data_IF_488075881949
#
_entry.id   IF_488075881949
#
_cell.length_a   1.000
_cell.length_b   1.000
_cell.length_c   1.000
_cell.angle_alpha   90.00
_cell.angle_beta   90.00
_cell.angle_gamma   90.00
#
_symmetry.space_group_name_H-M   'P 1'
#
loop_
_entity.id
_entity.type
_entity.pdbx_description
1 polymer ?
#
# COMPACT_ATOMS: atom_id res chain seq x y z
N UNK A 1 -3.55 -26.93 50.53
CA UNK A 1 -5.10 -26.58 50.56
C UNK A 1 -5.58 -25.92 49.44
N UNK A 2 -6.06 -25.73 48.44
CA UNK A 2 -6.36 -24.90 47.65
C UNK A 2 -7.29 -24.24 47.88
N UNK A 3 -8.88 -24.64 48.63
CA UNK A 3 -9.83 -23.50 49.10
C UNK A 3 -10.85 -23.91 50.06
N UNK A 4 -11.17 -23.33 51.20
CA UNK A 4 -12.03 -23.65 52.63
C UNK A 4 -12.54 -22.48 52.77
N UNK A 5 -14.16 -22.83 52.07
CA UNK A 5 -15.15 -21.84 52.29
C UNK A 5 -15.91 -22.46 52.95
N UNK A 6 -16.80 -22.27 53.91
CA UNK A 6 -17.91 -22.57 54.93
C UNK A 6 -19.17 -21.86 54.44
N UNK A 7 -19.78 -22.44 53.78
CA UNK A 7 -21.09 -21.61 53.51
C UNK A 7 -22.37 -22.49 53.70
N UNK A 8 -23.42 -22.18 53.67
CA UNK A 8 -24.78 -22.71 54.51
C UNK A 8 -25.85 -22.18 53.38
N UNK A 9 -25.92 -22.95 52.17
CA UNK A 9 -26.79 -22.51 51.16
C UNK A 9 -27.27 -23.71 49.97
N UNK A 10 -28.23 -24.28 49.48
CA UNK A 10 -28.06 -24.82 48.34
C UNK A 10 -27.20 -24.94 47.43
N UNK A 11 -26.79 -26.37 46.96
CA UNK A 11 -25.80 -26.25 45.85
C UNK A 11 -26.50 -25.97 44.39
N UNK A 12 -25.51 -25.61 43.54
CA UNK A 12 -26.02 -25.18 42.25
C UNK A 12 -24.85 -25.03 41.08
N UNK A 13 -25.24 -25.38 39.83
CA UNK A 13 -23.64 -25.39 38.86
C UNK A 13 -22.81 -24.15 39.18
N UNK A 14 -21.95 -24.26 39.45
CA UNK A 14 -20.67 -23.26 38.77
C UNK A 14 -21.12 -21.79 39.89
N UNK A 15 -21.16 -22.22 41.43
CA UNK A 15 -21.59 -21.72 42.15
C UNK A 15 -20.11 -21.18 43.13
N UNK A 16 -19.16 -21.85 42.70
CA UNK A 16 -17.65 -22.04 43.48
C UNK A 16 -17.12 -22.84 42.43
N UNK A 17 -16.14 -21.87 41.83
CA UNK A 17 -14.94 -22.14 40.62
C UNK A 17 -13.54 -22.45 41.29
N UNK A 18 -13.27 -23.36 41.12
CA UNK A 18 -11.55 -24.04 41.66
C UNK A 18 -10.93 -23.88 40.53
N UNK A 19 -9.59 -23.41 39.93
CA UNK A 19 -8.60 -23.71 39.18
C UNK A 19 -7.62 -24.04 39.55
N UNK A 20 -6.95 -25.64 39.12
CA UNK A 20 -6.26 -26.15 39.51
C UNK A 20 -5.09 -26.70 38.51
N UNK A 21 -3.83 -26.51 38.70
CA UNK A 21 -2.72 -26.65 37.82
C UNK A 21 -2.69 -28.45 38.26
N UNK A 22 -2.49 -28.68 37.43
CA UNK A 22 -1.47 -30.61 37.33
C UNK A 22 -0.88 -30.42 36.66
N UNK A 23 0.65 -31.45 37.23
CA UNK A 23 1.75 -31.75 37.15
C UNK A 23 1.65 -33.09 36.17
N UNK A 24 2.78 -33.30 35.12
CA UNK A 24 2.88 -34.03 34.60
C UNK A 24 2.84 -35.62 35.07
N UNK A 25 1.97 -36.59 35.11
CA UNK A 25 2.38 -38.09 35.58
C UNK A 25 1.04 -37.92 36.66
N UNK A 26 0.68 -38.81 37.48
CA UNK A 26 -0.57 -39.10 38.45
C UNK A 26 -0.60 -37.92 39.35
N UNK A 27 -1.81 -37.55 39.39
CA UNK A 27 -2.01 -36.14 40.16
C UNK A 27 -3.31 -37.10 41.22
N UNK A 28 -2.92 -36.59 42.63
CA UNK A 28 -4.78 -36.72 43.80
C UNK A 28 -5.32 -35.71 43.75
N UNK A 29 -6.81 -35.59 43.80
CA UNK A 29 -7.07 -34.44 44.41
C UNK A 29 -8.17 -34.93 45.57
N UNK A 30 -8.10 -34.64 46.18
CA UNK A 30 -8.81 -34.77 47.56
C UNK A 30 -9.52 -33.39 47.70
N UNK A 31 -11.04 -34.04 47.56
CA UNK A 31 -12.11 -32.85 47.42
C UNK A 31 -13.03 -33.16 48.86
N UNK A 32 -13.29 -32.25 49.86
CA UNK A 32 -13.98 -32.85 51.42
C UNK A 32 -14.98 -31.82 51.33
N UNK A 33 -16.44 -32.30 50.44
CA UNK A 33 -17.79 -31.20 50.69
C UNK A 33 -18.48 -31.18 51.80
N UNK A 34 -18.61 -30.44 52.67
CA UNK A 34 -19.77 -30.62 54.04
C UNK A 34 -20.67 -29.51 53.74
N UNK A 35 -22.02 -30.20 53.55
CA UNK A 35 -22.83 -29.10 53.66
C UNK A 35 -24.24 -29.54 54.37
N UNK A 36 -24.49 -28.53 55.04
CA UNK A 36 -25.57 -29.22 56.05
C UNK A 36 -27.21 -28.69 55.68
N UNK A 37 -27.47 -27.99 54.59
CA UNK A 37 -28.51 -27.20 54.19
C UNK A 37 -29.40 -28.28 53.10
N UNK A 38 -28.67 -28.85 52.13
CA UNK A 38 -29.60 -29.85 51.14
C UNK A 38 -28.85 -30.95 50.24
N UNK A 39 -28.84 -31.24 49.20
CA UNK A 39 -28.14 -32.23 48.05
C UNK A 39 -26.84 -31.80 47.84
N UNK A 40 -25.91 -32.45 48.07
CA UNK A 40 -24.33 -31.91 47.39
C UNK A 40 -24.18 -32.79 46.15
N UNK A 41 -22.84 -32.24 45.05
CA UNK A 41 -22.68 -32.89 43.93
C UNK A 41 -21.15 -31.79 43.92
N UNK A 42 -20.63 -32.51 43.32
CA UNK A 42 -19.18 -32.23 42.43
C UNK A 42 -19.04 -32.63 40.87
N UNK A 43 -19.10 -31.23 40.30
CA UNK A 43 -18.97 -31.53 39.04
C UNK A 43 -17.65 -31.16 38.32
N UNK A 44 -17.07 -32.12 38.40
CA UNK A 44 -15.64 -31.87 37.28
C UNK A 44 -15.84 -31.57 35.75
N UNK A 45 -15.20 -30.33 35.42
CA UNK A 45 -15.34 -29.91 33.46
C UNK A 45 -13.76 -30.12 33.50
N UNK A 46 -13.19 -30.82 31.84
CA UNK A 46 -12.38 -30.34 31.74
C UNK A 46 -12.25 -28.69 30.92
N UNK A 47 -12.26 -27.84 30.86
CA UNK A 47 -12.07 -26.56 30.00
C UNK A 47 -11.53 -26.54 28.93
N UNK A 48 -10.80 -27.72 28.95
CA UNK A 48 -10.12 -27.74 27.60
C UNK A 48 -10.93 -27.88 26.36
N UNK A 49 -10.72 -27.62 25.48
CA UNK A 49 -11.97 -27.42 23.80
C UNK A 49 -11.01 -29.19 23.86
N UNK A 50 -10.00 -29.66 23.88
CA UNK A 50 -10.06 -31.09 23.19
C UNK A 50 -10.18 -31.81 23.87
N UNK A 51 -10.73 -31.90 25.36
CA UNK A 51 -11.06 -32.58 26.46
C UNK A 51 -12.89 -32.84 26.13
N UNK A 52 -13.29 -31.57 25.56
CA UNK A 52 -14.38 -31.51 24.93
C UNK A 52 -14.91 -32.67 24.22
N UNK A 53 -14.07 -32.38 22.96
CA UNK A 53 -14.55 -33.05 21.86
C UNK A 53 -13.97 -34.33 21.84
N UNK A 54 -13.50 -34.77 23.05
CA UNK A 54 -13.22 -36.59 22.94
C UNK A 54 -14.08 -37.10 23.61
N UNK A 55 -14.53 -35.98 24.65
CA UNK A 55 -15.99 -36.63 25.58
C UNK A 55 -16.94 -36.78 23.80
N UNK A 56 -17.29 -35.72 23.66
CA UNK A 56 -18.64 -35.94 22.28
C UNK A 56 -18.12 -37.39 21.54
N UNK A 57 -17.04 -37.18 20.99
CA UNK A 57 -16.35 -38.43 20.33
C UNK A 57 -16.79 -39.40 21.25
N UNK A 58 -16.63 -40.16 22.45
CA UNK A 58 -16.89 -41.44 23.30
C UNK A 58 -18.37 -41.39 23.28
N UNK A 59 -19.02 -40.09 23.14
CA UNK A 59 -20.85 -40.38 23.02
C UNK A 59 -21.36 -40.95 21.82
N UNK A 60 -20.49 -40.14 20.57
CA UNK A 60 -20.65 -40.93 19.34
C UNK A 60 -20.50 -42.75 19.02
N UNK A 61 -19.09 -42.59 19.69
CA UNK A 61 -18.65 -44.05 19.58
C UNK A 61 -19.79 -45.18 20.40
N UNK A 62 -20.56 -45.01 20.59
CA UNK A 62 -21.55 -45.40 22.18
C UNK A 62 -22.92 -45.78 20.88
N UNK A 63 -22.79 -45.27 19.68
CA UNK A 63 -24.17 -45.07 18.86
C UNK A 63 -23.23 -45.68 17.40
N UNK A 64 -24.30 -46.42 16.28
CA UNK A 64 -24.04 -46.75 15.25
C UNK A 64 -23.18 -45.37 14.84
N UNK A 65 -22.10 -45.68 14.28
CA UNK A 65 -21.60 -44.71 12.90
C UNK A 65 -22.13 -44.48 12.08
N UNK A 66 -22.28 -43.17 11.31
CA UNK A 66 -22.67 -42.85 10.00
C UNK A 66 -21.00 -42.28 9.37
N UNK A 67 -20.90 -42.22 8.40
CA UNK A 67 -19.84 -41.97 7.47
C UNK A 67 -19.33 -40.41 7.52
N UNK A 68 -20.31 -39.35 8.09
CA UNK A 68 -19.21 -37.72 8.97
C UNK A 68 -18.78 -38.64 10.24
N UNK A 69 -19.64 -39.04 11.25
CA UNK A 69 -18.96 -39.54 12.65
C UNK A 69 -17.62 -40.27 12.29
N UNK A 70 -17.49 -41.02 11.37
CA UNK A 70 -16.39 -41.75 11.11
C UNK A 70 -15.00 -40.98 10.67
N UNK A 71 -15.31 -39.96 9.98
CA UNK A 71 -14.59 -39.10 8.79
C UNK A 71 -13.72 -38.51 10.25
N UNK A 72 -14.56 -38.12 11.01
CA UNK A 72 -14.11 -37.00 11.63
C UNK A 72 -13.73 -37.47 12.92
N UNK A 73 -13.54 -38.91 13.67
CA UNK A 73 -12.78 -39.60 14.52
C UNK A 73 -11.65 -40.01 13.81
N UNK A 74 -11.73 -40.60 12.47
CA UNK A 74 -10.36 -40.49 11.84
C UNK A 74 -9.40 -39.29 12.23
N UNK A 75 -10.23 -38.21 11.92
CA UNK A 75 -9.32 -36.80 11.66
C UNK A 75 -9.14 -36.32 13.01
N UNK A 76 -9.72 -36.97 14.06
CA UNK A 76 -9.34 -36.71 15.42
C UNK A 76 -8.01 -37.50 16.05
N UNK A 77 -8.00 -38.69 15.63
CA UNK A 77 -7.13 -39.95 15.72
C UNK A 77 -5.87 -39.63 15.14
N UNK A 78 -6.07 -39.39 13.72
CA UNK A 78 -4.65 -39.21 13.79
C UNK A 78 -3.68 -37.28 13.96
N UNK A 79 -4.99 -36.48 14.35
CA UNK A 79 -4.63 -35.15 14.75
C UNK A 79 -3.82 -35.68 16.38
N UNK A 80 -4.42 -36.33 17.30
CA UNK A 80 -4.26 -36.19 18.63
C UNK A 80 -4.07 -37.40 19.27
N UNK A 81 -3.91 -38.58 18.67
CA UNK A 81 -3.83 -39.85 18.85
C UNK A 81 -2.29 -40.09 18.87
N UNK A 82 -1.64 -41.49 19.09
CA UNK A 82 -0.84 -42.29 19.16
C UNK A 82 0.38 -41.62 17.83
N UNK A 83 1.53 -41.56 17.65
CA UNK A 83 2.25 -41.06 16.75
C UNK A 83 2.57 -42.53 15.44
N UNK A 84 2.08 -42.06 14.39
CA UNK A 84 2.15 -43.13 13.34
C UNK A 84 2.63 -42.75 11.92
N UNK A 85 2.76 -43.20 10.87
CA UNK A 85 3.65 -42.22 9.88
C UNK A 85 2.04 -41.87 9.17
N UNK A 86 1.00 -42.33 8.88
CA UNK A 86 -0.32 -41.49 8.70
C UNK A 86 -0.32 -40.56 9.59
N UNK A 87 -0.37 -40.44 10.99
CA UNK A 87 -0.46 -39.45 11.86
C UNK A 87 0.72 -38.08 12.11
N UNK A 88 1.89 -38.67 11.31
CA UNK A 88 3.20 -37.34 11.51
C UNK A 88 2.15 -37.00 9.55
N UNK A 89 1.87 -37.67 8.92
CA UNK A 89 1.70 -36.86 7.35
C UNK A 89 0.58 -35.99 7.43
N UNK A 90 -0.39 -36.62 8.26
CA UNK A 90 -1.61 -35.95 8.51
C UNK A 90 -1.40 -34.61 9.28
N UNK A 91 -0.75 -34.34 10.31
CA UNK A 91 -0.56 -33.32 11.15
C UNK A 91 0.84 -32.61 10.38
N UNK A 92 1.34 -32.93 9.67
CA UNK A 92 2.36 -32.63 8.66
C UNK A 92 1.23 -31.52 7.43
N UNK A 93 0.66 -32.19 7.13
CA UNK A 93 -0.15 -31.46 6.17
C UNK A 93 -1.34 -30.12 7.10
N UNK A 94 -2.04 -30.73 7.63
CA UNK A 94 -3.01 -29.83 8.92
C UNK A 94 -2.01 -28.61 8.90
N UNK A 95 -0.20 -28.92 9.13
CA UNK A 95 0.30 -27.59 9.52
C UNK A 95 0.03 -26.36 8.71
N UNK A 96 0.76 -27.20 7.46
CA UNK A 96 0.56 -26.62 6.16
C UNK A 96 -0.30 -25.57 5.85
N UNK A 97 -1.59 -26.67 5.24
CA UNK A 97 -2.58 -26.11 5.54
C UNK A 97 -3.11 -25.15 6.59
N UNK A 98 -3.01 -25.09 7.68
CA UNK A 98 -2.66 -23.98 8.39
C UNK A 98 -2.14 -22.49 8.25
N UNK A 99 -0.60 -23.21 8.17
CA UNK A 99 0.14 -21.56 7.87
C UNK A 99 -0.58 -21.40 5.93
N UNK A 100 -0.75 -22.19 5.38
CA UNK A 100 -1.09 -21.49 4.20
C UNK A 100 -2.78 -20.34 4.43
N UNK A 101 -3.34 -21.31 5.58
CA UNK A 101 -4.62 -19.82 5.29
C UNK A 101 -4.27 -18.62 6.22
N UNK A 102 -3.57 -19.18 6.92
CA UNK A 102 -2.87 -18.33 7.91
C UNK A 102 -2.24 -17.22 6.93
N UNK A 103 -1.20 -17.09 6.05
CA UNK A 103 -0.96 -16.65 5.34
C UNK A 103 -1.82 -15.82 3.84
N UNK A 104 -3.40 -15.79 4.07
CA UNK A 104 -4.55 -15.30 3.12
C UNK A 104 -4.52 -14.22 3.90
N UNK A 105 -4.00 -12.81 3.09
CA UNK A 105 -4.64 -11.91 3.81
C UNK A 105 -6.22 -11.23 4.21
N UNK A 106 -6.30 -11.60 4.97
CA UNK A 106 -8.17 -11.13 5.36
C UNK A 106 -8.27 -9.44 5.40
N UNK A 107 -9.41 -9.27 4.91
CA UNK A 107 -9.72 -7.51 4.82
C UNK A 107 -11.25 -7.68 5.49
N UNK A 108 -11.70 -6.89 5.43
CA UNK A 108 -13.23 -6.52 6.33
C UNK A 108 -13.74 -5.80 4.95
N UNK A 109 -14.81 -6.40 4.64
CA UNK A 109 -15.83 -6.53 3.57
C UNK A 109 -16.92 -5.53 4.28
N UNK A 110 -18.04 -4.54 3.66
CA UNK A 110 -18.72 -3.65 4.54
C UNK A 110 -19.75 -4.46 3.51
N UNK A 111 -20.85 -5.95 4.36
CA UNK A 111 -21.60 -6.02 4.20
C UNK A 111 -22.98 -5.09 4.19
N UNK A 112 -24.16 -5.12 3.73
CA UNK A 112 -25.47 -4.81 4.55
C UNK A 112 -25.81 -5.34 5.47
N UNK A 113 -26.38 -4.56 6.56
CA UNK A 113 -27.07 -5.15 7.66
C UNK A 113 -28.74 -5.47 7.40
N UNK A 114 -28.71 -6.73 7.84
CA UNK A 114 -30.44 -7.65 7.47
C UNK A 114 -31.08 -6.28 7.67
N UNK A 115 -31.19 -5.75 9.25
CA UNK A 115 -31.97 -4.67 9.70
C UNK A 115 -31.21 -3.06 9.30
N UNK A 116 -31.88 -2.30 8.87
CA UNK A 116 -32.01 -1.17 8.47
C UNK A 116 -31.21 -0.08 9.24
N UNK A 117 -30.78 0.47 10.30
CA UNK A 117 -30.87 1.38 11.22
C UNK A 117 -31.45 2.57 10.86
N UNK A 118 -32.10 3.05 11.96
CA UNK A 118 -32.94 4.41 11.79
C UNK A 118 -31.62 5.55 11.55
N UNK A 119 -31.65 6.51 10.34
CA UNK A 119 -30.80 7.40 10.63
C UNK A 119 -31.74 8.60 10.71
N UNK A 120 -31.08 10.20 10.95
CA UNK A 120 -31.52 11.25 11.01
C UNK A 120 -31.01 12.18 11.01
N UNK A 121 -31.42 13.42 10.41
CA UNK A 121 -30.78 14.72 10.54
C UNK A 121 -30.85 15.56 12.07
N UNK A 122 -29.18 15.91 11.90
CA UNK A 122 -28.74 16.44 13.24
C UNK A 122 -29.16 17.55 13.14
N UNK A 123 -29.01 18.31 14.40
CA UNK A 123 -29.18 19.51 14.21
C UNK A 123 -27.91 20.02 14.59
N UNK A 124 -27.42 21.39 13.48
CA UNK A 124 -26.36 21.37 13.46
C UNK A 124 -24.89 20.61 13.29
N UNK A 125 -24.98 19.50 12.64
CA UNK A 125 -24.41 18.19 12.58
C UNK A 125 -24.10 17.46 14.14
N UNK A 126 -24.42 17.96 15.21
CA UNK A 126 -24.68 17.34 16.21
C UNK A 126 -24.69 15.78 16.78
N UNK A 127 -24.46 15.18 17.37
CA UNK A 127 -24.26 13.34 17.48
C UNK A 127 -25.33 12.98 18.19
N UNK A 128 -25.79 13.85 18.93
CA UNK A 128 -26.58 13.26 19.87
C UNK A 128 -27.81 14.25 20.02
N UNK A 129 -27.96 15.45 18.79
CA UNK A 129 -29.22 15.99 18.43
C UNK A 129 -30.27 15.51 17.50
N UNK A 130 -30.53 14.09 17.89
CA UNK A 130 -31.68 13.71 16.27
C UNK A 130 -32.73 14.36 16.36
N UNK A 131 -33.15 14.95 15.17
CA UNK A 131 -34.31 15.63 14.59
C UNK A 131 -35.05 14.84 13.46
N UNK A 132 -35.27 14.90 12.19
CA UNK A 132 -35.89 14.13 11.50
C UNK A 132 -35.34 12.78 10.99
N UNK A 133 -35.90 11.29 11.41
CA UNK A 133 -35.86 10.45 10.63
C UNK A 133 -36.09 10.32 9.01
N UNK A 134 -34.96 9.86 8.40
CA UNK A 134 -34.43 10.05 7.15
C UNK A 134 -34.21 8.53 6.44
N UNK A 135 -34.93 8.19 5.31
CA UNK A 135 -34.44 6.73 4.29
C UNK A 135 -33.42 7.17 3.15
N UNK A 136 -33.09 6.37 3.38
CA UNK A 136 -31.77 6.41 2.28
C UNK A 136 -32.60 6.78 0.95
N UNK A 137 -31.67 7.99 0.63
CA UNK A 137 -31.69 8.19 -0.91
C UNK A 137 -30.66 8.96 -1.27
N UNK A 138 -30.76 9.87 -2.93
CA UNK A 138 -29.51 10.32 -3.33
C UNK A 138 -29.86 12.07 -2.83
N UNK A 139 -28.91 12.73 -3.21
CA UNK A 139 -29.58 14.44 -2.72
C UNK A 139 -30.55 14.41 -3.69
N UNK A 140 -31.32 14.84 -3.53
CA UNK A 140 -32.48 15.70 -4.59
C UNK A 140 -32.37 16.22 -5.74
N UNK A 141 -31.19 17.28 -5.30
CA UNK A 141 -30.68 18.50 -6.18
C UNK A 141 -30.23 17.43 -7.24
N UNK A 142 -29.60 16.69 -7.05
CA UNK A 142 -29.01 15.76 -8.64
C UNK A 142 -30.39 14.42 -8.81
N UNK A 143 -31.17 14.53 -8.99
CA UNK A 143 -32.16 13.26 -9.21
C UNK A 143 -32.82 12.70 -8.63
N UNK A 144 -33.67 11.48 -8.85
CA UNK A 144 -33.66 10.60 -8.00
C UNK A 144 -33.62 8.98 -8.05
N UNK A 145 -33.23 8.47 -7.44
CA UNK A 145 -33.97 6.97 -7.78
C UNK A 145 -34.69 6.38 -8.03
N UNK A 146 -34.33 5.72 -9.13
CA UNK A 146 -35.91 4.50 -10.20
C UNK A 146 -36.30 3.75 -8.74
N UNK A 147 -37.05 3.45 -9.51
CA UNK A 147 -37.87 1.79 -8.69
C UNK A 147 -36.61 0.97 -8.58
N UNK A 148 -35.86 0.50 -9.60
CA UNK A 148 -34.94 -0.44 -10.37
C UNK A 148 -34.24 -0.51 -9.77
N UNK A 149 -33.68 0.93 -9.09
CA UNK A 149 -32.59 1.02 -8.60
C UNK A 149 -32.65 0.18 -6.60
N UNK A 150 -31.91 -0.69 -6.38
CA UNK A 150 -32.10 -0.83 -4.93
C UNK A 150 -31.31 0.35 -4.00
N UNK A 151 -32.66 0.53 -2.79
CA UNK A 151 -32.23 1.48 -1.78
C UNK A 151 -31.00 1.27 -1.08
N UNK A 152 -29.89 0.82 -1.30
CA UNK A 152 -28.41 0.32 -0.49
C UNK A 152 -27.31 1.42 -1.39
N UNK A 153 -26.35 0.65 -1.31
CA UNK A 153 -24.81 0.86 -1.86
C UNK A 153 -24.70 0.95 -3.18
N UNK A 154 -25.62 -0.47 -3.37
CA UNK A 154 -25.29 -0.90 -5.45
C UNK A 154 -26.46 0.07 -5.98
N UNK A 155 -27.68 0.67 -5.74
CA UNK A 155 -28.21 1.54 -6.15
C UNK A 155 -27.68 2.85 -6.05
N UNK A 156 -27.19 3.41 -5.13
CA UNK A 156 -25.97 4.36 -5.41
C UNK A 156 -24.88 4.53 -6.09
N UNK A 157 -24.33 3.25 -6.41
CA UNK A 157 -23.25 3.24 -7.22
C UNK A 157 -23.85 2.60 -8.80
N UNK A 158 -24.52 2.25 -9.43
CA UNK A 158 -25.70 2.22 -10.23
C UNK A 158 -25.73 3.51 -10.87
N UNK A 159 -26.65 4.60 -10.14
CA UNK A 159 -27.13 5.97 -10.63
C UNK A 159 -25.65 6.71 -10.67
N UNK A 160 -24.78 6.67 -10.03
CA UNK A 160 -23.57 7.52 -10.26
C UNK A 160 -23.16 7.25 -11.53
N UNK A 161 -23.09 6.34 -11.86
CA UNK A 161 -22.99 5.44 -13.46
C UNK A 161 -23.52 5.95 -14.67
N UNK A 162 -25.01 6.25 -13.85
CA UNK A 162 -25.69 6.19 -15.06
C UNK A 162 -26.01 7.83 -15.80
N UNK A 163 -26.76 7.57 -16.96
CA UNK A 163 -26.95 8.29 -17.88
C UNK A 163 -27.76 10.08 -17.23
N UNK A 164 -28.00 9.90 -16.39
CA UNK A 164 -28.82 11.03 -15.45
C UNK A 164 -28.40 11.70 -14.34
N UNK A 165 -26.86 11.50 -14.16
CA UNK A 165 -25.98 12.05 -13.48
C UNK A 165 -24.53 12.33 -14.29
N UNK A 166 -24.59 13.86 -14.34
CA UNK A 166 -23.92 14.40 -15.74
C UNK A 166 -22.51 14.48 -14.95
N UNK A 167 -22.09 14.55 -13.65
CA UNK A 167 -20.99 15.38 -12.51
C UNK A 167 -19.83 14.15 -12.80
N UNK A 168 -19.94 12.71 -12.66
CA UNK A 168 -19.30 11.62 -12.22
C UNK A 168 -18.59 11.40 -13.50
N UNK A 169 -18.63 11.83 -14.30
CA UNK A 169 -17.92 11.11 -16.00
C UNK A 169 -16.87 12.80 -15.92
N UNK A 170 -17.72 14.04 -15.86
CA UNK A 170 -16.81 15.20 -15.29
C UNK A 170 -15.89 15.43 -14.43
N UNK A 171 -16.04 15.21 -13.11
CA UNK A 171 -15.17 14.73 -12.54
C UNK A 171 -14.08 14.17 -12.65
N UNK A 172 -14.32 13.20 -12.83
CA UNK A 172 -12.96 11.79 -13.15
C UNK A 172 -12.62 12.05 -14.37
N UNK A 173 -12.69 12.33 -15.64
CA UNK A 173 -11.34 13.33 -16.63
C UNK A 173 -11.08 13.95 -16.21
N UNK A 174 -11.81 15.30 -15.58
CA UNK A 174 -10.77 16.23 -14.99
C UNK A 174 -9.25 15.60 -13.65
N UNK A 175 -9.97 14.92 -13.15
CA UNK A 175 -8.92 14.62 -12.34
C UNK A 175 -7.53 13.61 -13.21
N UNK A 176 -8.24 12.75 -14.16
CA UNK A 176 -6.95 11.91 -15.28
C UNK A 176 -6.23 13.22 -15.91
N UNK A 177 -7.18 14.60 -16.33
CA UNK A 177 -6.53 15.38 -17.05
C UNK A 177 -5.42 16.03 -16.33
N UNK A 178 -5.40 16.30 -14.89
CA UNK A 178 -4.69 16.87 -14.09
C UNK A 178 -3.64 16.56 -13.94
N UNK A 179 -4.02 14.91 -13.95
CA UNK A 179 -2.28 13.96 -13.81
C UNK A 179 -1.74 13.50 -14.75
N UNK A 180 -2.11 14.42 -16.25
CA UNK A 180 -1.16 14.57 -17.26
C UNK A 180 -0.36 15.78 -17.70
N UNK A 181 -1.37 16.65 -17.34
CA UNK A 181 -1.55 18.11 -17.74
C UNK A 181 -1.22 18.90 -16.74
N UNK A 182 -1.04 18.64 -15.30
CA UNK A 182 -0.77 19.47 -14.25
C UNK A 182 -1.68 20.21 -13.75
N UNK A 183 -2.27 20.75 -14.03
CA UNK A 183 -3.86 21.29 -14.00
C UNK A 183 -4.98 20.50 -14.35
N UNK A 184 -6.21 20.73 -13.98
CA UNK A 184 -7.37 20.32 -14.19
C UNK A 184 -8.17 21.60 -15.05
N UNK A 185 -9.02 21.18 -15.98
CA UNK A 185 -9.82 21.81 -16.62
C UNK A 185 -11.14 22.74 -15.68
N UNK A 186 -11.05 21.88 -14.56
CA UNK A 186 -11.81 22.64 -13.67
C UNK A 186 -10.76 22.95 -12.36
N UNK A 187 -10.12 24.02 -12.00
CA UNK A 187 -8.85 23.75 -10.75
C UNK A 187 -8.80 23.98 -9.86
N UNK A 188 -10.27 23.54 -9.23
CA UNK A 188 -10.82 23.18 -8.35
C UNK A 188 -11.45 21.26 -8.11
N UNK A 189 -10.72 20.40 -8.18
CA UNK A 189 -11.05 18.93 -8.53
C UNK A 189 -12.02 18.85 -7.07
N UNK A 190 -12.05 19.18 -6.12
CA UNK A 190 -12.71 18.99 -5.08
C UNK A 190 -14.38 19.50 -4.77
N UNK A 191 -14.44 20.79 -6.13
CA UNK A 191 -15.83 21.42 -5.69
C UNK A 191 -16.15 21.50 -7.71
N UNK A 192 -16.87 21.05 -7.96
CA UNK A 192 -17.52 21.30 -9.31
C UNK A 192 -19.39 21.78 -8.95
N UNK A 193 -19.80 22.49 -7.77
CA UNK A 193 -20.56 23.26 -7.62
C UNK A 193 -20.46 24.49 -7.68
N UNK A 194 -21.07 25.74 -6.64
CA UNK A 194 -21.10 27.11 -7.02
C UNK A 194 -19.80 27.65 -6.09
N UNK A 195 -19.02 26.69 -5.60
CA UNK A 195 -17.54 27.67 -5.05
C UNK A 195 -16.56 27.52 -5.69
N UNK A 196 -16.83 26.37 -6.77
CA UNK A 196 -15.45 25.63 -7.47
C UNK A 196 -15.42 26.80 -8.55
N UNK A 197 -14.01 26.71 -9.35
CA UNK A 197 -14.08 27.24 -10.84
C UNK A 197 -14.78 27.11 -11.78
N UNK A 198 -15.09 27.79 -12.97
CA UNK A 198 -15.67 27.48 -14.11
C UNK A 198 -14.86 26.09 -14.69
N UNK A 199 -15.03 25.56 -15.86
CA UNK A 199 -14.39 25.07 -16.63
C UNK A 199 -13.35 25.94 -17.27
N UNK A 200 -12.07 26.26 -17.73
CA UNK A 200 -11.31 26.75 -18.57
C UNK A 200 -12.10 26.45 -20.14
N UNK A 201 -11.93 25.11 -20.23
CA UNK A 201 -12.85 24.57 -21.33
C UNK A 201 -13.91 24.06 -21.37
N UNK A 202 -15.25 24.28 -21.11
CA UNK A 202 -16.12 23.81 -21.07
C UNK A 202 -16.52 22.90 -21.72
N UNK A 203 -16.09 23.48 -23.35
CA UNK A 203 -16.49 22.27 -24.51
C UNK A 203 -15.94 20.31 -24.97
N UNK A 204 -14.53 21.11 -24.15
CA UNK A 204 -13.18 19.77 -24.10
C UNK A 204 -13.74 18.85 -22.75
N UNK A 205 -14.40 19.56 -21.97
CA UNK A 205 -14.55 18.66 -20.71
C UNK A 205 -16.00 18.00 -20.75
N UNK A 206 -17.03 18.37 -21.53
CA UNK A 206 -17.98 17.99 -22.09
C UNK A 206 -17.73 16.84 -23.03
N UNK A 207 -17.06 16.69 -24.21
CA UNK A 207 -16.66 15.59 -24.90
C UNK A 207 -15.97 14.64 -24.30
N UNK A 208 -14.73 15.22 -23.29
CA UNK A 208 -14.12 14.13 -22.75
C UNK A 208 -15.41 13.04 -21.56
N UNK A 209 -15.68 14.10 -21.36
CA UNK A 209 -16.53 13.02 -20.08
C UNK A 209 -18.09 12.10 -20.94
N UNK A 210 -18.38 13.54 -22.02
CA UNK A 210 -19.19 12.11 -22.87
C UNK A 210 -18.57 10.82 -23.59
N UNK A 211 -17.13 10.91 -24.19
CA UNK A 211 -16.41 10.20 -24.83
C UNK A 211 -15.90 8.96 -24.13
N UNK A 212 -15.86 9.50 -22.95
CA UNK A 212 -15.27 8.44 -21.48
C UNK A 212 -16.26 7.36 -21.61
N UNK A 213 -17.64 7.96 -21.28
CA UNK A 213 -18.98 7.31 -21.11
C UNK A 213 -19.30 5.93 -22.19
N UNK A 214 -19.22 6.44 -23.33
CA UNK A 214 -19.37 6.09 -24.66
C UNK A 214 -18.33 4.92 -25.01
N UNK A 215 -17.49 5.02 -24.42
CA UNK A 215 -16.08 4.17 -24.48
C UNK A 215 -15.80 3.17 -23.29
N UNK A 216 -17.50 3.07 -22.52
CA UNK A 216 -17.24 1.96 -21.89
C UNK A 216 -15.95 2.36 -20.79
N UNK A 217 -16.45 3.70 -20.08
CA UNK A 217 -15.61 3.96 -18.82
C UNK A 217 -13.71 3.25 -19.01
N UNK A 218 -13.22 3.18 -20.19
CA UNK A 218 -12.28 2.44 -20.09
C UNK A 218 -11.04 3.50 -19.57
N UNK A 219 -9.81 3.62 -18.82
CA UNK A 219 -9.03 4.54 -18.14
C UNK A 219 -8.13 3.99 -19.46
N UNK A 220 -7.81 2.92 -19.65
CA UNK A 220 -7.31 2.46 -20.76
C UNK A 220 -7.03 3.39 -22.34
N UNK A 221 -8.02 3.35 -22.42
CA UNK A 221 -8.55 4.05 -23.35
C UNK A 221 -8.21 5.84 -23.54
N UNK A 222 -8.96 6.44 -21.92
CA UNK A 222 -8.72 7.68 -21.77
C UNK A 222 -7.52 8.19 -21.85
N UNK A 223 -6.56 7.52 -21.02
CA UNK A 223 -5.03 7.94 -20.95
C UNK A 223 -4.24 7.90 -22.81
N UNK A 224 -4.73 6.61 -23.08
CA UNK A 224 -4.46 6.59 -24.93
C UNK A 224 -4.92 7.87 -25.36
N UNK A 225 -5.92 8.42 -25.27
CA UNK A 225 -6.65 9.78 -25.94
C UNK A 225 -5.97 10.83 -25.50
N UNK A 226 -5.27 10.82 -24.63
CA UNK A 226 -4.79 12.47 -23.88
C UNK A 226 -3.36 11.88 -24.28
N UNK A 227 -3.13 11.04 -24.27
CA UNK A 227 -1.17 10.83 -24.04
C UNK A 227 -1.02 10.95 -25.79
N UNK A 228 -1.72 10.77 -27.04
CA UNK A 228 -1.63 10.61 -28.08
C UNK A 228 -2.23 11.95 -28.87
N UNK A 229 -2.77 12.96 -28.26
CA UNK A 229 -2.99 14.16 -28.34
C UNK A 229 -2.33 14.91 -29.30
N UNK A 230 -2.33 15.96 -30.02
CA UNK A 230 -1.15 16.71 -30.31
C UNK A 230 -1.03 17.52 -28.74
N UNK A 231 -2.15 18.02 -28.01
CA UNK A 231 -1.86 18.76 -26.76
C UNK A 231 -0.72 18.25 -26.27
N UNK A 232 -1.26 17.04 -25.90
CA UNK A 232 0.07 16.29 -24.79
C UNK A 232 1.55 16.26 -25.01
N UNK A 233 1.42 16.00 -26.58
CA UNK A 233 2.60 16.14 -27.14
C UNK A 233 3.79 17.33 -28.00
N UNK A 234 3.06 18.38 -27.61
CA UNK A 234 3.62 19.61 -27.98
C UNK A 234 4.85 19.28 -26.99
N UNK A 235 5.73 20.79 -27.03
CA UNK A 235 7.12 20.78 -26.66
C UNK A 235 7.11 22.31 -25.35
N UNK A 236 7.40 21.30 -24.22
CA UNK A 236 7.04 21.85 -22.83
C UNK A 236 7.95 23.21 -23.33
N UNK A 237 8.58 23.81 -24.45
CA UNK A 237 9.31 24.96 -23.89
C UNK A 237 8.35 26.35 -24.79
N UNK A 238 8.61 27.45 -23.82
CA UNK A 238 7.87 28.42 -23.28
C UNK A 238 8.62 29.91 -23.69
N UNK A 239 8.38 30.36 -24.81
CA UNK A 239 8.70 31.87 -25.21
C UNK A 239 8.13 33.04 -24.16
N UNK A 240 9.10 33.92 -23.59
CA UNK A 240 8.55 35.39 -22.82
C UNK A 240 6.83 35.21 -23.13
N UNK A 241 6.81 35.58 -24.44
CA UNK A 241 4.92 35.80 -24.55
C UNK A 241 4.10 34.54 -24.17
N UNK A 242 4.25 33.30 -24.35
CA UNK A 242 3.63 32.11 -23.67
C UNK A 242 3.87 33.08 -22.24
N UNK A 243 4.58 32.76 -21.71
CA UNK A 243 5.09 32.54 -20.00
C UNK A 243 4.19 33.72 -19.25
N UNK A 244 4.26 34.81 -20.38
CA UNK A 244 3.32 36.33 -19.99
C UNK A 244 1.60 35.71 -19.68
N UNK A 245 1.10 35.40 -21.14
CA UNK A 245 -0.03 35.07 -21.47
C UNK A 245 -0.29 33.67 -20.50
N UNK A 246 0.38 32.58 -20.31
CA UNK A 246 -0.34 31.26 -19.63
C UNK A 246 0.51 31.03 -18.26
N UNK A 247 0.98 31.77 -17.68
CA UNK A 247 2.21 31.60 -16.66
C UNK A 247 2.23 29.77 -16.28
N UNK A 248 0.87 29.45 -15.85
CA UNK A 248 0.61 28.58 -15.50
C UNK A 248 -0.01 26.68 -16.08
N UNK A 249 0.10 27.29 -17.50
CA UNK A 249 0.31 26.47 -18.48
C UNK A 249 -1.66 25.78 -18.37
N UNK A 250 -2.38 26.74 -17.97
CA UNK A 250 -3.62 26.12 -17.74
C UNK A 250 -4.89 26.73 -19.21
N UNK A 251 -4.32 27.38 -20.21
CA UNK A 251 -4.63 27.02 -21.78
C UNK A 251 -3.70 26.02 -22.35
N UNK A 252 -3.25 25.30 -21.94
CA UNK A 252 -2.18 24.41 -22.67
C UNK A 252 -1.37 24.69 -23.80
N UNK A 253 -0.69 25.79 -23.94
CA UNK A 253 -0.10 26.54 -24.79
C UNK A 253 1.27 26.13 -24.94
N UNK A 254 1.72 24.88 -24.18
CA UNK A 254 3.13 24.17 -24.46
C UNK A 254 2.76 23.20 -23.67
N UNK A 255 3.61 21.58 -23.84
CA UNK A 255 3.63 20.60 -23.28
C UNK A 255 3.70 20.91 -21.47
N UNK A 256 3.38 19.92 -21.24
CA UNK A 256 3.40 19.91 -19.35
C UNK A 256 4.62 19.73 -18.59
N UNK A 257 4.71 20.92 -17.93
CA UNK A 257 6.38 20.18 -16.78
C UNK A 257 5.59 21.03 -15.87
N UNK A 258 6.25 19.34 -15.09
CA UNK A 258 5.69 19.53 -13.62
C UNK A 258 6.91 18.21 -13.21
N UNK A 259 6.69 18.49 -11.81
CA UNK A 259 7.78 17.81 -10.70
C UNK A 259 6.60 16.54 -10.77
N UNK A 260 7.08 15.30 -10.95
CA UNK A 260 6.70 13.97 -10.87
C UNK A 260 6.22 13.30 -9.22
N UNK A 261 5.17 12.87 -9.09
CA UNK A 261 5.21 12.61 -7.86
C UNK A 261 6.15 11.47 -7.56
N UNK A 262 5.81 10.89 -6.01
CA UNK A 262 7.28 10.17 -5.06
C UNK A 262 7.18 9.39 -5.89
N UNK A 263 6.00 8.82 -6.11
CA UNK A 263 5.94 7.00 -6.16
C UNK A 263 6.34 6.68 -7.61
N UNK A 264 6.35 7.92 -8.79
CA UNK A 264 7.05 7.71 -9.85
C UNK A 264 8.22 7.88 -10.22
N UNK A 265 8.87 8.70 -9.02
CA UNK A 265 10.28 9.21 -8.97
C UNK A 265 11.16 8.09 -8.30
N UNK A 266 10.38 7.31 -7.18
CA UNK A 266 11.54 6.31 -7.10
C UNK A 266 10.90 4.76 -7.99
N UNK A 267 9.83 4.78 -8.69
CA UNK A 267 10.01 3.96 -9.84
C UNK A 267 10.54 3.71 -10.88
N UNK A 268 10.74 5.02 -11.24
CA UNK A 268 11.58 5.71 -12.33
C UNK A 268 13.07 5.40 -12.34
N UNK A 269 13.93 5.90 -10.77
CA UNK A 269 15.23 5.65 -10.55
C UNK A 269 15.35 3.90 -10.55
N UNK A 270 14.37 2.83 -10.16
CA UNK A 270 14.61 1.95 -9.99
C UNK A 270 14.54 0.79 -11.55
N UNK A 271 13.83 1.64 -12.22
CA UNK A 271 13.52 1.45 -13.77
C UNK A 271 14.51 1.06 -14.53
N UNK A 272 14.77 2.68 -14.73
CA UNK A 272 16.33 2.78 -15.68
C UNK A 272 17.60 2.18 -15.23
N UNK A 273 17.68 1.80 -13.63
CA UNK A 273 18.77 1.07 -12.76
C UNK A 273 18.14 -0.41 -13.63
N UNK A 274 17.53 -0.46 -13.49
CA UNK A 274 17.15 -2.45 -13.63
C UNK A 274 17.11 -2.96 -12.29
N UNK A 275 16.62 -2.29 -11.50
CA UNK A 275 16.14 -2.88 -10.21
C UNK A 275 14.94 -3.04 -10.20
N UNK A 276 13.59 -2.63 -10.89
CA UNK A 276 12.47 -2.88 -10.57
C UNK A 276 11.97 -4.24 -10.71
N UNK A 277 11.42 -4.61 -9.63
CA UNK A 277 10.42 -5.68 -9.58
C UNK A 277 8.84 -5.22 -10.31
N UNK A 278 8.22 -6.08 -11.13
CA UNK A 278 6.91 -5.47 -11.26
C UNK A 278 6.19 -6.57 -11.08
N UNK A 279 6.44 -7.66 -9.85
CA UNK A 279 5.34 -8.42 -9.57
C UNK A 279 4.39 -7.77 -8.84
N UNK A 280 3.01 -8.21 -8.90
CA UNK A 280 1.55 -8.02 -8.94
C UNK A 280 1.37 -8.44 -7.34
N UNK A 281 0.39 -7.38 -6.91
CA UNK A 281 -0.44 -8.32 -5.45
C UNK A 281 0.71 -8.72 -4.14
N UNK A 282 0.11 -9.48 -3.22
CA UNK A 282 1.25 -9.57 -2.22
C UNK A 282 1.00 -8.54 -1.21
N UNK A 283 1.71 -8.58 0.15
CA UNK A 283 1.82 -8.09 1.48
C UNK A 283 2.49 -6.89 0.76
N UNK A 284 2.69 -6.32 1.85
CA UNK A 284 3.08 -4.56 2.07
C UNK A 284 4.57 -4.80 2.22
N UNK A 285 5.32 -4.38 1.22
CA UNK A 285 6.77 -4.16 1.49
C UNK A 285 7.10 -2.81 2.24
N UNK A 286 8.24 -3.25 2.94
CA UNK A 286 8.98 -2.31 3.98
C UNK A 286 10.10 -2.21 3.60
N UNK A 287 10.73 -0.85 2.27
CA UNK A 287 12.03 -1.13 2.14
C UNK A 287 12.89 -0.15 2.91
N UNK A 288 14.26 0.52 2.64
CA UNK A 288 14.85 1.49 3.51
C UNK A 288 14.32 2.26 3.89
N UNK A 289 14.29 2.62 5.30
CA UNK A 289 14.04 3.29 5.90
C UNK A 289 14.95 4.24 7.44
N UNK A 290 14.93 5.15 7.79
CA UNK A 290 15.65 5.33 8.91
C UNK A 290 15.02 4.71 9.92
N UNK A 291 16.35 4.14 11.21
CA UNK A 291 15.61 3.49 12.32
C UNK A 291 14.99 4.69 13.39
N UNK A 292 13.72 4.16 14.34
CA UNK A 292 13.44 4.48 15.09
C UNK A 292 12.00 5.49 14.90
N UNK A 293 11.41 5.99 13.67
CA UNK A 293 10.60 6.57 13.36
C UNK A 293 9.46 5.88 13.83
N UNK A 294 9.05 4.58 13.45
CA UNK A 294 7.66 3.64 13.97
C UNK A 294 7.48 3.82 15.46
N UNK A 295 8.72 3.69 16.48
CA UNK A 295 8.99 2.95 17.76
C UNK A 295 8.82 4.71 18.30
N UNK A 296 9.25 5.14 17.90
CA UNK A 296 8.76 7.11 18.59
C UNK A 296 7.34 7.46 18.49
N UNK A 297 6.31 7.07 17.79
CA UNK A 297 5.25 7.26 17.67
C UNK A 297 4.24 6.28 17.89
N UNK A 298 4.69 4.53 18.39
CA UNK A 298 3.82 3.36 18.65
C UNK A 298 3.53 3.56 19.59
N UNK A 299 2.22 3.08 20.14
CA UNK A 299 1.84 2.23 21.42
C UNK A 299 2.60 1.03 21.44
N UNK A 300 2.80 0.43 22.73
CA UNK A 300 3.79 -0.78 22.66
C UNK A 300 2.80 -1.72 22.15
N UNK A 301 1.51 -1.71 22.44
CA UNK A 301 0.40 -2.97 22.09
C UNK A 301 0.22 -3.22 20.53
N UNK A 302 0.99 -2.51 19.57
CA UNK A 302 0.87 -1.90 18.40
C UNK A 302 1.47 -3.05 17.32
N UNK A 303 0.96 -3.67 16.55
CA UNK A 303 1.82 -4.71 15.51
C UNK A 303 2.60 -4.01 14.72
N UNK A 304 2.62 -2.81 14.59
CA UNK A 304 3.19 -1.97 13.51
C UNK A 304 4.45 -0.87 14.42
N UNK A 305 4.46 -1.19 16.01
CA UNK A 305 5.11 -0.55 16.66
C UNK A 305 6.71 -0.55 16.14
N UNK A 306 7.13 -1.42 15.72
CA UNK A 306 8.34 -1.57 15.51
C UNK A 306 8.37 -1.64 13.68
N UNK A 307 9.89 -1.19 13.35
CA UNK A 307 9.77 -1.19 11.66
C UNK A 307 11.05 -2.66 11.54
N UNK A 308 10.54 -3.29 10.91
CA UNK A 308 11.84 -4.43 10.47
C UNK A 308 11.82 -4.19 8.92
N UNK A 309 12.80 -3.65 8.22
CA UNK A 309 13.18 -3.46 6.99
C UNK A 309 12.79 -5.62 6.44
N UNK A 310 11.92 -5.47 5.07
CA UNK A 310 12.11 -6.91 4.04
C UNK A 310 13.29 -6.81 3.26
N UNK A 311 13.41 -7.69 2.98
CA UNK A 311 14.89 -8.03 2.15
C UNK A 311 14.83 -8.26 0.86
N UNK A 312 16.33 -8.71 0.04
CA UNK A 312 15.70 -8.99 -1.49
C UNK A 312 14.62 -8.17 -2.22
N UNK A 313 13.81 -8.82 -3.08
CA UNK A 313 13.51 -8.14 -3.81
C UNK A 313 12.24 -7.41 -3.36
N UNK A 314 11.25 -7.57 -2.25
CA UNK A 314 10.58 -6.43 -2.03
C UNK A 314 11.04 -5.04 -1.72
N UNK A 315 12.25 -4.98 -1.81
CA UNK A 315 13.29 -3.49 -1.81
C UNK A 315 13.03 -2.88 -2.57
N UNK A 316 12.61 -3.63 -4.06
CA UNK A 316 12.45 -2.81 -5.53
C UNK A 316 11.18 -3.28 -5.99
N UNK A 317 10.17 -3.38 -4.89
CA UNK A 317 8.93 -3.56 -5.89
C UNK A 317 8.41 -2.06 -6.04
N UNK A 318 7.49 -2.04 -7.30
CA UNK A 318 6.73 -0.63 -7.36
C UNK A 318 6.06 -0.22 -6.47
N UNK A 319 6.23 1.15 -6.25
CA UNK A 319 6.00 1.71 -4.60
C UNK A 319 4.20 1.80 -4.58
N UNK A 320 3.57 1.45 -5.63
CA UNK A 320 2.46 1.10 -5.00
C UNK A 320 2.14 -0.14 -4.25
N UNK A 321 2.80 -0.94 -3.87
CA UNK A 321 3.12 -2.16 -3.46
C UNK A 321 3.87 -1.70 -1.74
N UNK A 322 4.30 -0.65 -1.26
CA UNK A 322 4.87 -0.18 -0.22
C UNK A 322 4.31 -0.32 0.87
N UNK A 323 4.19 -0.99 2.06
CA UNK A 323 3.76 -0.75 2.91
C UNK A 323 3.52 0.47 3.64
N UNK A 324 2.04 0.76 4.17
CA UNK A 324 2.31 2.75 4.29
C UNK A 324 1.52 2.48 5.64
N UNK A 325 2.04 2.90 6.90
CA UNK A 325 1.89 2.93 8.02
C UNK A 325 1.49 4.41 8.31
N UNK A 326 -0.43 4.43 8.64
CA UNK A 326 -1.31 6.03 8.77
C UNK A 326 -0.29 6.81 9.12
N UNK A 327 0.34 6.71 10.32
CA UNK A 327 0.94 7.90 10.83
C UNK A 327 2.38 8.23 10.84
N UNK A 328 2.91 7.17 10.25
CA UNK A 328 4.61 7.36 9.81
C UNK A 328 4.71 6.30 8.43
N UNK A 329 4.19 7.57 7.28
CA UNK A 329 4.76 7.13 6.23
C UNK A 329 5.84 6.60 5.36
N UNK A 330 6.39 6.26 4.68
CA UNK A 330 7.61 6.25 3.72
C UNK A 330 8.55 7.35 4.03
N UNK A 331 9.48 7.45 4.34
CA UNK A 331 9.98 9.12 4.53
C UNK A 331 10.33 10.06 3.74
N UNK A 332 11.03 9.07 2.61
CA UNK A 332 11.27 9.69 0.96
C UNK A 332 10.24 9.76 0.39
N UNK A 333 8.80 9.39 0.77
CA UNK A 333 7.46 9.54 -0.18
C UNK A 333 6.90 10.71 0.57
N UNK A 334 7.29 10.77 1.73
CA UNK A 334 6.45 12.47 2.54
C UNK A 334 7.49 13.70 2.22
N UNK A 335 8.57 12.83 1.93
CA UNK A 335 9.79 14.88 0.71
C UNK A 335 9.64 14.74 0.24
N UNK A 336 8.76 14.06 -1.11
CA UNK A 336 7.95 14.20 -2.20
C UNK A 336 6.58 14.59 -2.02
N UNK A 337 6.14 14.98 -1.35
CA UNK A 337 4.71 15.60 -1.01
C UNK A 337 3.59 14.15 -1.35
N UNK A 338 3.58 12.80 -0.97
CA UNK A 338 2.59 11.79 -1.05
C UNK A 338 1.86 12.43 0.19
N UNK A 339 0.93 11.99 -0.07
CA UNK A 339 -0.28 12.93 0.89
C UNK A 339 -0.26 11.69 1.91
N UNK A 340 -0.24 12.45 3.74
CA UNK A 340 -0.80 11.09 4.50
C UNK A 340 -2.26 10.82 4.35
N UNK A 341 -2.26 9.50 4.90
CA UNK A 341 -3.56 8.42 4.16
C UNK A 341 -4.03 8.74 5.95
N UNK A 342 -4.31 10.04 6.70
CA UNK A 342 -4.91 10.35 7.57
C UNK A 342 -6.26 11.26 7.34
N UNK A 343 -6.07 12.13 6.12
CA UNK A 343 -6.94 12.62 5.39
C UNK A 343 -7.49 12.10 3.78
N UNK A 344 -8.52 12.72 3.55
CA UNK A 344 -8.94 12.47 1.70
C UNK A 344 -7.52 13.81 1.35
N UNK A 345 -6.90 13.61 0.34
CA UNK A 345 -6.27 14.47 -0.92
C UNK A 345 -6.98 14.15 -1.87
N UNK A 346 -7.49 15.28 -2.29
CA UNK A 346 -8.58 15.13 -3.65
C UNK A 346 -7.09 15.74 -4.71
N UNK A 347 -6.54 16.89 -4.21
CA UNK A 347 -5.38 17.55 -4.91
C UNK A 347 -4.08 17.50 -4.34
N UNK A 348 -2.90 16.76 -5.05
CA UNK A 348 -1.30 16.46 -4.18
C UNK A 348 -1.33 17.62 -4.20
N UNK A 349 -0.24 17.95 -3.39
CA UNK A 349 0.95 19.59 -3.50
C UNK A 349 1.90 19.21 -3.94
N UNK A 350 2.22 20.29 -4.26
CA UNK A 350 3.73 19.79 -5.41
C UNK A 350 4.50 20.91 -4.89
N UNK A 351 5.65 20.57 -4.25
CA UNK A 351 6.75 21.63 -3.57
C UNK A 351 7.89 21.18 -4.36
N UNK A 352 9.29 21.91 -4.74
CA UNK A 352 10.51 22.11 -5.40
C UNK A 352 11.28 22.63 -3.78
N UNK A 353 11.93 21.58 -2.97
CA UNK A 353 12.25 22.33 -2.46
C UNK A 353 14.16 21.78 -2.16
N UNK A 354 15.00 22.24 -1.98
CA UNK A 354 16.46 21.81 -1.42
C UNK A 354 16.69 20.31 -0.91
N UNK A 355 15.60 20.25 -0.20
CA UNK A 355 15.81 18.93 0.86
C UNK A 355 15.38 17.77 0.04
N UNK A 356 14.36 17.90 -0.93
CA UNK A 356 14.28 16.85 -2.31
C UNK A 356 15.66 16.23 -3.50
N UNK A 357 15.88 17.78 -3.42
CA UNK A 357 17.63 17.11 -4.18
C UNK A 357 18.47 16.58 -2.90
N UNK A 358 18.53 16.84 -1.83
CA UNK A 358 19.78 16.05 -1.17
C UNK A 358 18.68 14.44 -0.69
N UNK A 359 17.44 14.53 -1.10
CA UNK A 359 17.09 13.21 -1.22
C UNK A 359 17.77 12.43 -2.04
N UNK A 360 17.24 12.95 -3.37
CA UNK A 360 17.74 12.09 -4.44
C UNK A 360 19.34 11.82 -4.56
N UNK A 361 19.88 12.64 -4.02
CA UNK A 361 21.86 12.43 -3.95
C UNK A 361 22.07 11.64 -2.78
N UNK A 362 21.39 11.41 -1.45
CA UNK A 362 21.92 10.14 -0.21
C UNK A 362 21.15 9.83 0.22
N UNK A 363 20.20 9.57 -0.40
CA UNK A 363 19.24 8.28 0.12
C UNK A 363 19.46 6.52 -0.65
N UNK A 364 19.22 6.29 0.43
CA UNK A 364 20.46 4.41 0.47
C UNK A 364 19.63 4.26 -1.39
N UNK A 365 18.05 4.45 -1.35
CA UNK A 365 17.51 3.93 -2.61
C UNK A 365 17.76 4.37 -4.21
N UNK A 366 18.15 5.94 -3.77
CA UNK A 366 18.76 6.25 -4.74
C UNK A 366 19.92 5.81 -5.05
N UNK A 367 20.92 6.53 -4.00
CA UNK A 367 22.21 6.15 -4.31
C UNK A 367 22.50 4.30 -4.93
N UNK A 368 21.99 3.48 -4.15
CA UNK A 368 21.79 1.97 -4.91
C UNK A 368 21.18 1.45 -6.18
N UNK A 369 20.20 2.54 -6.61
CA UNK A 369 20.22 2.60 -8.25
C UNK A 369 20.91 3.22 -8.98
N UNK A 370 21.40 3.94 -8.58
CA UNK A 370 22.28 4.95 -9.19
C UNK A 370 23.83 4.39 -9.44
N UNK A 371 24.05 3.22 -8.16
CA UNK A 371 24.89 2.53 -8.67
C UNK A 371 24.73 1.48 -9.59
N UNK A 372 23.77 0.67 -9.52
CA UNK A 372 23.41 0.01 -10.90
C UNK A 372 22.65 0.34 -11.81
N UNK A 373 22.63 1.65 -11.99
CA UNK A 373 22.09 2.58 -13.66
C UNK A 373 23.93 2.30 -13.97
N UNK A 374 24.80 2.57 -12.94
CA UNK A 374 26.27 2.39 -13.79
C UNK A 374 26.72 1.41 -13.96
N UNK A 375 26.56 0.45 -13.50
CA UNK A 375 26.64 -1.55 -14.04
C UNK A 375 26.31 -1.30 -15.22
N UNK A 376 24.38 -0.50 -15.27
CA UNK A 376 23.81 -1.09 -16.92
C UNK A 376 24.80 -0.27 -17.81
N UNK A 377 25.20 0.95 -17.67
CA UNK A 377 25.56 1.96 -18.40
C UNK A 377 26.71 1.41 -18.87
N UNK A 378 27.68 0.64 -17.99
CA UNK A 378 29.15 0.36 -18.29
C UNK A 378 29.77 -0.69 -19.52
N UNK A 379 28.47 -1.46 -19.36
CA UNK A 379 28.75 -2.85 -20.65
C UNK A 379 28.54 -1.86 -22.02
N UNK A 380 28.35 -0.69 -22.29
CA UNK A 380 28.82 0.08 -22.91
C UNK A 380 29.91 0.28 -23.49
N UNK A 381 30.59 0.10 -24.77
CA UNK A 381 32.00 0.32 -25.09
C UNK A 381 33.01 1.00 -24.58
N UNK A 382 32.60 2.01 -24.40
CA UNK A 382 33.24 3.93 -23.86
C UNK A 382 32.71 4.66 -23.72
N UNK A 383 33.06 5.51 -22.85
CA UNK A 383 32.14 6.71 -21.75
C UNK A 383 31.55 7.13 -23.04
N UNK A 384 31.65 8.06 -24.36
CA UNK A 384 30.68 8.79 -25.05
C UNK A 384 29.55 7.78 -24.78
N UNK A 385 29.12 6.17 -25.70
CA UNK A 385 28.41 5.81 -25.77
C UNK A 385 27.76 5.36 -24.47
N UNK A 386 28.47 5.37 -23.32
CA UNK A 386 27.62 4.99 -21.72
C UNK A 386 26.99 6.31 -20.90
N UNK A 387 27.14 7.41 -21.71
CA UNK A 387 26.46 8.65 -21.68
C UNK A 387 25.43 8.86 -22.10
N UNK A 388 25.61 8.29 -23.30
CA UNK A 388 24.34 8.19 -23.98
C UNK A 388 23.67 7.81 -24.00
N UNK A 389 23.66 6.31 -23.47
CA UNK A 389 22.83 5.47 -23.19
C UNK A 389 22.25 5.72 -21.73
N UNK A 390 22.85 6.45 -21.16
CA UNK A 390 22.39 6.90 -19.88
C UNK A 390 21.72 7.86 -20.02
N UNK A 391 21.77 9.45 -20.87
CA UNK A 391 21.10 9.87 -20.77
C UNK A 391 19.46 9.69 -21.70
N UNK A 392 19.69 8.51 -22.81
CA UNK A 392 18.28 8.08 -23.42
C UNK A 392 17.33 7.06 -22.45
N UNK A 393 18.20 6.64 -21.80
CA UNK A 393 17.26 6.28 -20.73
C UNK A 393 16.65 6.51 -20.04
N UNK A 394 17.48 7.46 -18.92
CA UNK A 394 16.73 8.74 -17.94
C UNK A 394 16.11 9.55 -18.49
N UNK A 395 16.33 10.04 -19.41
CA UNK A 395 16.01 11.47 -20.04
C UNK A 395 15.01 11.45 -21.42
N UNK A 396 15.30 10.31 -22.19
CA UNK A 396 14.76 10.15 -23.25
C UNK A 396 15.41 11.07 -24.55
N UNK A 397 16.69 11.41 -23.99
CA UNK A 397 17.31 11.98 -25.25
C UNK A 397 18.34 11.84 -25.25
N UNK A 398 19.49 12.59 -26.30
CA UNK A 398 20.93 12.70 -25.75
C UNK A 398 21.20 13.70 -25.14
N UNK A 399 22.98 13.78 -24.51
CA UNK A 399 23.17 14.78 -24.03
C UNK A 399 23.63 15.61 -25.03
N UNK A 400 23.45 17.27 -25.17
CA UNK A 400 23.76 18.09 -26.00
C UNK A 400 25.33 17.96 -25.51
N UNK A 401 26.21 18.88 -26.62
CA UNK A 401 27.74 19.04 -26.70
C UNK A 401 28.57 19.29 -25.46
N UNK A 402 27.68 20.20 -24.70
CA UNK A 402 27.86 21.16 -23.66
C UNK A 402 28.21 20.34 -22.21
N UNK A 403 26.37 19.79 -22.06
CA UNK A 403 26.50 18.31 -20.69
C UNK A 403 27.37 17.33 -21.38
N UNK A 404 27.38 16.72 -22.31
CA UNK A 404 29.00 15.66 -22.79
C UNK A 404 30.35 16.14 -22.12
N UNK A 405 30.72 17.24 -22.73
CA UNK A 405 31.80 17.96 -21.85
C UNK A 405 32.23 17.91 -20.64
N UNK A 406 31.13 18.47 -20.23
CA UNK A 406 30.79 18.95 -18.40
C UNK A 406 30.77 17.68 -17.35
N UNK A 407 30.13 16.02 -18.03
CA UNK A 407 30.05 15.42 -17.45
C UNK A 407 31.23 14.42 -17.43
N UNK A 408 31.32 14.32 -18.92
CA UNK A 408 33.23 13.70 -19.07
C UNK A 408 34.33 13.98 -18.32
N UNK A 409 34.20 15.32 -17.74
CA UNK A 409 34.97 16.44 -17.40
C UNK A 409 34.57 15.50 -15.86
N UNK A 410 34.05 15.54 -15.72
CA UNK A 410 33.34 15.18 -14.00
C UNK A 410 33.67 13.56 -13.91
N UNK A 411 33.67 12.75 -14.71
CA UNK A 411 34.13 11.43 -14.24
C UNK A 411 35.32 11.26 -14.80
N UNK A 412 36.34 11.93 -15.89
CA UNK A 412 37.89 12.00 -15.00
C UNK A 412 38.08 12.26 -13.85
N UNK A 413 37.69 13.52 -13.06
CA UNK A 413 37.80 13.99 -11.78
C UNK A 413 37.29 13.02 -10.65
N UNK A 414 36.35 12.11 -11.10
CA UNK A 414 35.90 11.16 -10.07
C UNK A 414 37.10 9.98 -9.89
N UNK A 415 37.13 9.67 -11.54
CA UNK A 415 38.56 8.39 -11.66
C UNK A 415 39.77 8.28 -10.91
N UNK A 416 40.13 10.15 -11.14
CA UNK A 416 41.13 10.15 -10.58
C UNK A 416 41.26 10.43 -9.12
N UNK A 417 40.36 10.88 -8.19
CA UNK A 417 39.82 10.81 -7.25
C UNK A 417 39.91 9.44 -6.47
N UNK A 418 38.94 8.52 -7.15
CA UNK A 418 38.78 7.12 -6.47
C UNK A 418 39.66 5.93 -7.08
N UNK A 419 40.58 6.08 -7.76
CA UNK A 419 41.95 5.38 -7.98
C UNK A 419 42.85 6.16 -6.62
N UNK A 420 43.01 7.28 -6.52
CA UNK A 420 43.59 7.54 -4.84
C UNK A 420 42.98 6.91 -3.70
N UNK A 421 41.80 7.18 -4.00
CA UNK A 421 40.94 6.95 -2.84
C UNK A 421 39.92 5.40 -2.90
N UNK A 422 40.97 4.19 -3.25
CA UNK A 422 40.04 3.06 -3.48
C UNK A 422 38.80 2.35 -2.17
N UNK A 423 39.24 2.64 -0.69
CA UNK A 423 38.25 2.14 0.05
C UNK A 423 37.36 3.48 0.32
N UNK A 424 37.34 4.97 -0.52
CA UNK A 424 36.13 5.46 -0.34
C UNK A 424 35.18 5.00 -1.20
N UNK A 425 35.95 4.32 -2.56
CA UNK A 425 34.84 4.07 -4.01
C UNK A 425 34.36 2.31 -3.29
N UNK A 426 34.76 1.75 -2.53
CA UNK A 426 34.32 0.51 -1.68
C UNK A 426 33.24 0.88 -0.79
N UNK A 427 33.08 2.06 -0.11
CA UNK A 427 32.20 2.53 0.87
C UNK A 427 30.53 2.83 0.22
N UNK A 428 31.08 4.03 -0.71
CA UNK A 428 30.27 4.65 -2.01
C UNK A 428 29.66 3.43 -2.23
N UNK A 429 30.09 2.19 -3.01
CA UNK A 429 29.62 0.64 -3.51
C UNK A 429 28.87 -0.36 -2.86
N UNK A 430 29.17 0.09 -0.93
CA UNK A 430 28.52 -0.93 -0.29
C UNK A 430 27.15 -0.37 0.09
N UNK A 431 26.93 1.13 -0.49
CA UNK A 431 25.40 1.65 -0.83
C UNK A 431 24.30 0.70 -0.82
N UNK A 432 23.23 0.39 0.12
CA UNK A 432 22.28 -0.85 -0.34
C UNK A 432 22.79 -2.09 -0.06
N UNK A 433 21.59 -3.14 -0.56
CA UNK A 433 21.40 -4.12 -0.29
C UNK A 433 22.00 -5.18 -1.29
N UNK A 434 21.72 -4.83 -2.55
CA UNK A 434 21.74 -5.65 -3.96
C UNK A 434 23.82 -5.74 -4.13
N UNK A 435 24.42 -7.14 -4.18
CA UNK A 435 25.36 -7.02 -4.33
C UNK A 435 26.33 -6.06 -5.98
N UNK A 436 27.35 -5.58 -5.79
CA UNK A 436 27.22 -4.97 -6.84
C UNK A 436 28.04 -6.63 -7.86
N UNK A 437 28.29 -5.70 -9.21
CA UNK A 437 29.23 -6.62 -10.27
C UNK A 437 31.09 -7.01 -9.74
N UNK A 438 31.69 -7.33 -9.19
CA UNK A 438 32.70 -7.67 -8.58
C UNK A 438 33.84 -7.61 -9.75
N UNK A 439 33.09 -7.87 -11.06
CA UNK A 439 34.02 -7.75 -12.44
C UNK A 439 34.30 -6.36 -12.27
N UNK A 440 33.85 -5.29 -11.96
CA UNK A 440 34.13 -4.18 -12.16
C UNK A 440 34.98 -3.43 -11.49
N UNK A 441 36.21 -3.01 -11.91
CA UNK A 441 37.22 -1.91 -11.03
C UNK A 441 35.95 -1.03 -10.00
N UNK A 442 36.60 -0.96 -8.90
CA UNK A 442 35.67 -0.38 -7.68
C UNK A 442 35.77 1.38 -7.60
N UNK A 443 36.56 1.65 -8.42
CA UNK A 443 37.29 3.25 -8.63
C UNK A 443 36.40 3.89 -10.02
N UNK A 444 36.27 2.72 -11.07
CA UNK A 444 36.05 3.04 -12.46
C UNK A 444 34.30 3.24 -11.60
N UNK A 445 33.75 2.15 -11.26
CA UNK A 445 32.51 1.76 -11.00
C UNK A 445 31.62 2.87 -9.96
N UNK A 446 32.49 3.09 -9.13
CA UNK A 446 32.16 4.57 -8.15
C UNK A 446 32.27 5.86 -8.94
N UNK A 447 33.10 5.95 -9.60
CA UNK A 447 33.10 7.02 -10.59
C UNK A 447 31.67 7.27 -11.85
N UNK A 448 31.20 6.00 -12.14
CA UNK A 448 30.65 6.36 -13.30
C UNK A 448 29.28 6.24 -11.68
N UNK A 449 28.88 5.77 -11.07
CA UNK A 449 28.02 6.11 -9.55
C UNK A 449 27.60 7.32 -9.67
N UNK A 450 28.69 8.09 -9.35
CA UNK A 450 28.18 9.85 -9.21
C UNK A 450 27.87 10.41 -10.44
N UNK A 451 28.10 10.08 -11.90
CA UNK A 451 27.83 10.43 -12.91
C UNK A 451 26.20 10.09 -13.11
N UNK A 452 25.67 8.65 -13.10
CA UNK A 452 24.33 8.45 -12.87
C UNK A 452 23.33 8.94 -11.31
N UNK A 453 23.79 9.41 -10.42
CA UNK A 453 23.33 10.14 -9.18
C UNK A 453 23.03 10.94 -9.95
N UNK A 454 24.05 12.18 -10.52
CA UNK A 454 23.75 13.60 -11.29
C UNK A 454 23.37 13.36 -11.80
N UNK A 455 22.61 12.68 -12.60
CA UNK A 455 21.66 12.72 -14.24
C UNK A 455 20.05 12.34 -13.23
N UNK A 456 20.56 11.22 -11.81
CA UNK A 456 18.82 11.47 -11.04
C UNK A 456 18.40 12.58 -10.37
N UNK A 457 19.66 13.80 -10.30
CA UNK A 457 18.79 14.55 -9.90
C UNK A 457 19.24 16.03 -10.73
N UNK A 458 19.02 15.61 -11.93
CA UNK A 458 18.31 16.45 -13.03
C UNK A 458 16.88 17.18 -13.20
N UNK A 459 16.61 18.16 -13.15
CA UNK A 459 15.01 18.83 -12.98
C UNK A 459 14.54 18.04 -14.14
N UNK A 460 15.20 17.51 -15.31
CA UNK A 460 14.50 16.91 -16.70
C UNK A 460 14.32 15.43 -15.67
N UNK A 461 15.26 14.71 -14.95
CA UNK A 461 14.88 13.62 -14.35
C UNK A 461 13.90 13.20 -13.52
N UNK A 462 13.09 14.51 -12.83
CA UNK A 462 12.50 14.52 -11.73
C UNK A 462 10.93 15.45 -11.69
N UNK A 463 11.03 15.62 -13.60
CA UNK A 463 10.09 16.28 -13.98
C UNK A 463 9.32 15.49 -15.21
N UNK A 464 7.92 15.69 -15.62
CA UNK A 464 7.56 15.29 -16.76
C UNK A 464 7.82 16.63 -17.70
N UNK A 465 8.50 16.50 -18.82
CA UNK A 465 8.21 17.49 -20.01
C UNK A 465 8.52 17.01 -20.94
#
# INVERSE_FOLDING_TARGET
>A
LVLDQKVLRPAALDQNVLDVELQKGDNQLLVKLVNSGGQDGLAVSALDPLARRMEALTFRLSNPLDARAETDLRAMFLAEGPVSADASTYRALAKQYADLNAAIPETYIAREADKVRPAFVLKRGQYDMPTVRVGRAIPAALGKLTDHEPKNRLGLAQWMISDRNPLVSRVYVNRIWQQHFGHGLVSTPEDFGMQGEYPINKDLLDYLAVWFKENGWSNKALHRLLLTSATFRQASFATSKKLTLDPMNRLVSRGPRYRLDAEVLRDQALYVSGLLVQKPGGKGDKPYQPEGLWEAISYPSSNTAKYVQDHGEALYRRSLYLFWKRTSPPPTMMAFDAPMREACTVKRPRTNTPLQALVTLNATSFVEAARHFAERVMKEQDDHRRLETAFRLALAREPSEGERLVLLKALDRYREQYSQRVEDAKKLLSTGEKPRDPSLDPAEHAAWTLICNTIFNLDEFLTLQ
#
